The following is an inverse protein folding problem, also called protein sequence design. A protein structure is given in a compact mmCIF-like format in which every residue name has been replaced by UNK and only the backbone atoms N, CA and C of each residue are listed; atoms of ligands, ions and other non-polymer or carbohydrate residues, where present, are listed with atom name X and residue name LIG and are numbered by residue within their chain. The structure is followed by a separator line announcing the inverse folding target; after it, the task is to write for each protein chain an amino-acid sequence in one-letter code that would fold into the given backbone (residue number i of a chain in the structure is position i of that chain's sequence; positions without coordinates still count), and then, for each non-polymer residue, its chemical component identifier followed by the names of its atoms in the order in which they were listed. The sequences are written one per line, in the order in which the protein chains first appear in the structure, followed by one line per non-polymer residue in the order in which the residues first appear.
data_IF_035375284937
#
_entry.id   IF_035375284937
#
_cell.length_a   1.000
_cell.length_b   1.000
_cell.length_c   1.000
_cell.angle_alpha   90.00
_cell.angle_beta   90.00
_cell.angle_gamma   90.00
#
_symmetry.space_group_name_H-M   'P 1'
#
loop_
_entity.id
_entity.type
_entity.pdbx_description
1 polymer ?
#
# COMPACT_ATOMS: atom_id res chain seq x y z
N UNK A 1 9.30 -14.97 -34.21
CA UNK A 1 8.04 -14.49 -33.81
C UNK A 1 7.78 -14.05 -32.60
N UNK A 2 8.13 -12.64 -32.16
CA UNK A 2 8.18 -12.00 -31.07
C UNK A 2 6.38 -11.53 -30.65
N UNK A 3 6.48 -12.90 -29.76
CA UNK A 3 4.48 -12.02 -28.93
C UNK A 3 4.90 -11.62 -28.20
N UNK A 4 4.02 -10.53 -28.43
CA UNK A 4 3.63 -8.92 -27.83
C UNK A 4 3.02 -9.59 -26.93
N UNK A 5 3.45 -9.40 -26.11
CA UNK A 5 2.52 -9.42 -24.24
C UNK A 5 1.67 -8.46 -24.10
N UNK A 6 0.71 -8.44 -23.78
CA UNK A 6 -0.63 -7.72 -23.69
C UNK A 6 -0.20 -6.76 -22.68
N UNK A 7 -0.68 -5.51 -23.48
CA UNK A 7 -0.48 -3.92 -22.84
C UNK A 7 -1.98 -4.00 -21.52
N UNK A 8 -1.38 -3.40 -20.37
CA UNK A 8 -2.20 -3.72 -19.27
C UNK A 8 -3.06 -1.68 -19.18
N UNK A 9 -4.18 -1.95 -18.88
CA UNK A 9 -5.07 -0.49 -19.00
C UNK A 9 -5.82 -0.51 -18.16
N UNK A 10 -5.89 1.03 -17.20
CA UNK A 10 -6.88 1.00 -16.19
C UNK A 10 -7.33 2.74 -16.86
N UNK A 11 -8.43 3.18 -16.20
CA UNK A 11 -9.37 4.65 -16.38
C UNK A 11 -9.32 4.81 -14.60
N UNK A 12 -9.24 6.13 -14.46
CA UNK A 12 -9.64 6.81 -13.52
C UNK A 12 -9.59 8.57 -13.64
N UNK A 13 -10.66 8.77 -13.04
CA UNK A 13 -10.94 10.07 -12.76
C UNK A 13 -9.98 11.14 -11.88
N UNK A 14 -9.28 10.32 -10.77
CA UNK A 14 -8.41 10.68 -10.07
C UNK A 14 -6.67 10.67 -10.55
N UNK A 15 -6.35 12.27 -9.39
CA UNK A 15 -4.77 12.70 -9.84
C UNK A 15 -4.28 11.27 -9.39
N UNK A 16 -3.75 10.41 -9.80
CA UNK A 16 -2.64 9.24 -9.69
C UNK A 16 -1.40 9.68 -10.26
N UNK A 17 -0.32 8.96 -9.61
CA UNK A 17 1.18 9.08 -10.39
C UNK A 17 1.69 7.78 -10.22
N UNK A 18 2.23 6.94 -11.57
CA UNK A 18 2.43 5.71 -12.17
C UNK A 18 3.54 5.65 -12.33
N UNK A 19 4.36 4.63 -11.35
CA UNK A 19 5.96 4.34 -11.21
C UNK A 19 5.77 3.26 -11.64
N UNK A 20 6.61 3.09 -12.73
CA UNK A 20 7.56 1.72 -13.15
C UNK A 20 8.87 1.38 -12.64
N UNK A 21 8.92 -0.24 -12.61
CA UNK A 21 10.48 -0.87 -12.50
C UNK A 21 10.13 -1.89 -13.39
N UNK A 22 11.06 -2.28 -13.61
CA UNK A 22 11.23 -3.91 -14.86
C UNK A 22 11.44 -4.93 -13.32
N UNK A 23 10.15 -6.12 -13.78
CA UNK A 23 9.96 -7.01 -12.53
C UNK A 23 11.73 -7.80 -12.68
N UNK A 24 11.97 -8.09 -11.40
CA UNK A 24 13.22 -8.77 -11.22
C UNK A 24 14.47 -7.89 -10.82
N UNK A 25 14.00 -6.29 -11.21
CA UNK A 25 15.28 -5.46 -10.79
C UNK A 25 14.79 -4.65 -9.64
N UNK A 26 14.80 -5.31 -8.64
CA UNK A 26 14.46 -4.95 -7.31
C UNK A 26 15.45 -3.79 -6.75
N UNK A 27 17.03 -3.83 -7.72
CA UNK A 27 17.80 -3.00 -6.42
C UNK A 27 17.45 -1.27 -7.99
N UNK A 28 16.69 -1.52 -9.09
CA UNK A 28 16.79 -0.32 -9.30
C UNK A 28 15.68 0.51 -8.98
N UNK A 29 15.21 2.19 -9.13
CA UNK A 29 14.73 3.10 -8.66
C UNK A 29 13.42 2.85 -9.26
N UNK A 30 12.51 3.49 -8.87
CA UNK A 30 10.94 3.84 -9.41
C UNK A 30 11.37 5.50 -10.30
N UNK A 31 10.78 4.91 -11.49
CA UNK A 31 10.89 5.64 -12.74
C UNK A 31 9.59 6.35 -12.76
N UNK A 32 9.20 6.94 -12.50
CA UNK A 32 8.03 8.28 -13.11
C UNK A 32 7.52 7.73 -14.27
N UNK A 33 6.44 6.99 -14.96
CA UNK A 33 6.23 6.93 -16.28
C UNK A 33 4.68 7.82 -16.47
N UNK A 34 3.90 7.68 -15.47
CA UNK A 34 2.86 8.70 -16.78
C UNK A 34 1.57 9.32 -14.97
N UNK A 35 0.74 10.26 -15.53
CA UNK A 35 -0.36 10.94 -14.69
C UNK A 35 -1.25 10.85 -14.79
N UNK A 36 -2.44 10.39 -14.39
CA UNK A 36 -3.68 10.15 -14.38
C UNK A 36 -4.66 12.09 -14.17
N UNK A 37 -5.99 12.05 -14.38
CA UNK A 37 -6.82 11.37 -14.15
C UNK A 37 -6.47 10.92 -15.95
N UNK A 38 -7.75 10.29 -16.66
CA UNK A 38 -7.54 9.76 -17.77
C UNK A 38 -7.16 8.16 -18.25
N UNK A 39 -7.42 7.37 -19.23
CA UNK A 39 -7.00 5.78 -19.51
C UNK A 39 -5.11 6.13 -19.53
N UNK A 40 -4.63 5.09 -18.80
CA UNK A 40 -3.36 5.05 -18.52
C UNK A 40 -2.82 3.52 -19.32
N UNK A 41 -1.62 3.70 -19.86
CA UNK A 41 -1.62 1.97 -20.61
C UNK A 41 -0.35 1.82 -20.00
N UNK A 42 0.18 0.50 -19.82
CA UNK A 42 0.85 0.17 -18.99
C UNK A 42 1.81 -0.94 -19.47
N UNK A 43 3.06 -0.80 -19.91
CA UNK A 43 4.04 -1.77 -20.58
C UNK A 43 4.46 -2.73 -19.77
N UNK A 44 4.12 -4.10 -20.24
CA UNK A 44 4.10 -5.77 -19.75
C UNK A 44 5.51 -5.42 -18.64
N UNK A 45 5.36 -6.36 -18.50
CA UNK A 45 7.06 -6.69 -17.65
C UNK A 45 7.42 -5.76 -16.57
N UNK A 46 6.20 -5.00 -16.09
CA UNK A 46 6.86 -4.16 -14.84
C UNK A 46 6.12 -4.40 -13.67
N UNK A 47 6.47 -3.70 -12.78
CA UNK A 47 6.07 -3.93 -10.82
C UNK A 47 6.00 -2.46 -11.55
N UNK A 48 4.53 -2.38 -10.69
CA UNK A 48 3.70 -0.58 -10.58
C UNK A 48 3.77 -0.19 -9.13
N UNK A 49 4.38 0.71 -9.33
CA UNK A 49 3.63 1.94 -7.88
C UNK A 49 2.80 2.74 -8.02
N UNK A 50 1.81 2.60 -7.69
CA UNK A 50 0.72 3.92 -7.49
C UNK A 50 1.31 4.73 -6.67
N UNK A 51 0.89 6.11 -6.87
CA UNK A 51 0.64 7.18 -5.97
C UNK A 51 -0.77 8.25 -6.36
N UNK A 52 -1.59 8.37 -4.80
CA UNK A 52 -2.74 9.33 -5.26
C UNK A 52 -2.49 10.17 -3.92
N UNK A 53 -3.36 11.37 -4.04
CA UNK A 53 -3.12 12.33 -3.19
C UNK A 53 -4.69 12.92 -2.93
N UNK A 54 -5.03 13.39 -1.76
CA UNK A 54 -6.34 14.33 -1.44
C UNK A 54 -7.48 13.63 -1.75
N UNK A 55 -7.45 12.09 -1.51
CA UNK A 55 -8.78 11.43 -1.60
C UNK A 55 -9.09 10.81 -0.26
N UNK A 56 -10.29 10.72 -0.36
CA UNK A 56 -11.48 10.32 0.43
C UNK A 56 -11.51 8.58 0.33
N UNK A 57 -12.44 8.01 1.38
CA UNK A 57 -12.63 6.46 1.32
C UNK A 57 -13.34 6.03 -0.12
N UNK A 58 -14.66 6.63 -0.75
CA UNK A 58 -15.22 6.69 -1.75
C UNK A 58 -14.24 6.72 -3.15
N UNK A 59 -13.17 7.59 -3.21
CA UNK A 59 -12.60 7.83 -4.12
C UNK A 59 -11.52 6.41 -3.92
N UNK A 60 -11.06 6.12 -2.68
CA UNK A 60 -10.40 4.85 -2.38
C UNK A 60 -10.75 3.38 -3.10
N UNK A 61 -11.86 3.79 -2.92
CA UNK A 61 -13.15 2.38 -3.36
C UNK A 61 -13.06 2.50 -4.85
N UNK A 62 -13.09 3.79 -5.60
CA UNK A 62 -13.37 3.86 -7.30
C UNK A 62 -12.03 3.74 -7.91
N UNK A 63 -10.82 3.92 -7.02
CA UNK A 63 -9.37 3.96 -7.82
C UNK A 63 -8.99 2.13 -7.30
N UNK A 64 -9.39 1.73 -6.66
CA UNK A 64 -9.17 -0.13 -6.27
C UNK A 64 -9.82 -0.89 -7.16
N UNK A 65 -10.85 -0.18 -7.75
CA UNK A 65 -12.15 -1.06 -8.53
C UNK A 65 -11.44 -1.18 -9.81
N UNK A 66 -11.01 0.36 -10.47
CA UNK A 66 -10.18 0.62 -11.17
C UNK A 66 -9.14 -0.45 -11.34
N UNK A 67 -8.12 -0.55 -10.50
CA UNK A 67 -6.46 -0.85 -10.24
C UNK A 67 -6.56 -2.54 -9.99
N UNK A 68 -7.57 -3.54 -9.66
CA UNK A 68 -7.92 -4.46 -8.89
C UNK A 68 -7.58 -5.71 -10.09
N UNK A 69 -7.19 -5.45 -11.48
CA UNK A 69 -7.13 -6.55 -12.28
C UNK A 69 -5.22 -6.17 -12.65
N UNK A 70 -4.56 -5.04 -12.16
CA UNK A 70 -3.45 -4.45 -12.87
C UNK A 70 -2.56 -5.49 -12.46
N UNK A 71 -2.49 -6.25 -13.64
CA UNK A 71 -0.52 -7.14 -13.38
C UNK A 71 0.54 -6.27 -12.66
N UNK A 72 0.90 -6.64 -11.93
CA UNK A 72 2.20 -5.94 -11.65
C UNK A 72 1.86 -5.18 -10.21
N UNK A 73 1.05 -4.40 -10.07
CA UNK A 73 0.24 -3.79 -9.12
C UNK A 73 1.11 -4.01 -7.86
N UNK A 74 2.53 -3.60 -7.38
CA UNK A 74 3.06 -4.02 -6.13
C UNK A 74 3.15 -3.02 -5.06
N UNK A 75 3.10 -1.89 -5.03
CA UNK A 75 2.77 -0.86 -4.36
C UNK A 75 1.96 0.17 -4.48
N UNK A 76 1.66 0.45 -3.70
CA UNK A 76 0.47 1.71 -3.37
C UNK A 76 0.61 2.51 -2.49
N UNK A 77 0.72 3.48 -2.85
CA UNK A 77 1.13 4.85 -1.74
C UNK A 77 0.21 5.61 -1.82
N UNK A 78 -0.34 5.90 -0.23
CA UNK A 78 -2.00 6.34 0.02
C UNK A 78 -1.57 7.90 1.33
N UNK A 79 -0.03 7.83 1.04
CA UNK A 79 0.70 8.49 2.11
C UNK A 79 -0.42 10.42 2.24
N UNK A 80 -0.71 10.70 3.90
CA UNK A 80 -1.21 12.09 3.58
C UNK A 80 -2.40 12.43 3.36
N UNK A 81 -3.70 11.13 2.89
CA UNK A 81 -4.58 11.15 2.71
C UNK A 81 -5.33 11.26 4.07
N UNK A 82 -5.83 12.02 4.39
CA UNK A 82 -6.11 12.39 6.19
C UNK A 82 -7.95 11.93 5.38
N UNK A 83 -8.74 11.91 4.56
CA UNK A 83 -9.91 11.58 4.67
C UNK A 83 -9.99 9.48 4.20
N UNK A 84 -8.67 9.29 4.58
CA UNK A 84 -8.92 7.73 4.67
C UNK A 84 -9.58 7.38 5.70
N UNK A 85 -10.30 6.67 5.92
CA UNK A 85 -10.16 6.11 7.18
C UNK A 85 -10.04 4.71 7.24
N UNK A 86 -10.59 3.85 8.23
CA UNK A 86 -10.68 2.52 8.05
C UNK A 86 -11.27 1.89 7.61
N UNK A 87 -12.67 2.20 6.85
CA UNK A 87 -13.68 2.22 6.14
C UNK A 87 -13.01 1.71 4.98
N UNK A 88 -12.55 3.02 4.42
CA UNK A 88 -11.48 2.78 3.04
C UNK A 88 -10.36 1.56 2.96
N UNK A 89 -10.26 1.27 4.15
CA UNK A 89 -8.85 0.31 4.32
C UNK A 89 -9.70 -1.30 3.46
N UNK A 90 -10.82 -1.35 3.98
CA UNK A 90 -11.46 -2.77 3.64
C UNK A 90 -11.44 -2.78 2.39
N UNK A 91 -11.28 -1.98 1.47
CA UNK A 91 -11.32 -2.38 0.44
C UNK A 91 -9.98 -2.94 -0.63
N UNK A 92 -8.80 -2.30 0.40
CA UNK A 92 -7.49 -2.72 -0.37
C UNK A 92 -7.34 -4.43 -0.45
N UNK A 93 -8.04 -4.69 0.29
CA UNK A 93 -8.66 -6.41 0.34
C UNK A 93 -8.85 -7.20 -1.36
N UNK A 94 -9.41 -5.84 -2.01
CA UNK A 94 -9.15 -6.39 -3.55
C UNK A 94 -7.66 -6.30 -4.40
N UNK A 95 -6.93 -6.20 -3.91
CA UNK A 95 -4.88 -5.71 -3.99
C UNK A 95 -4.30 -7.05 -3.39
N UNK A 96 -4.64 -7.77 -3.73
CA UNK A 96 -3.86 -9.13 -2.86
C UNK A 96 -2.52 -9.27 -3.59
N UNK A 97 -1.98 -8.54 -4.83
CA UNK A 97 -0.53 -8.18 -5.20
C UNK A 97 0.51 -7.09 -4.34
N UNK A 98 -0.08 -6.31 -3.68
CA UNK A 98 0.65 -5.62 -2.80
C UNK A 98 1.62 -6.48 -2.13
N UNK A 99 2.60 -6.10 -1.97
CA UNK A 99 4.08 -6.29 -1.50
C UNK A 99 4.53 -4.63 -0.55
N UNK A 100 4.49 -3.65 -1.18
CA UNK A 100 4.55 -2.23 -0.28
C UNK A 100 3.01 -1.80 -0.10
N UNK A 101 2.89 -1.16 0.76
CA UNK A 101 1.55 -0.10 1.08
C UNK A 101 2.29 1.34 2.47
N UNK A 102 1.97 2.33 1.56
CA UNK A 102 2.26 3.59 2.34
C UNK A 102 0.92 4.16 2.76
N UNK A 103 0.60 4.38 4.33
CA UNK A 103 -0.71 5.03 5.23
C UNK A 103 -0.07 5.96 5.99
N UNK A 104 0.76 6.23 5.70
CA UNK A 104 1.71 7.18 6.54
C UNK A 104 1.00 8.57 6.95
N UNK A 105 0.58 9.19 7.88
CA UNK A 105 -0.39 10.48 8.20
C UNK A 105 -2.18 9.83 7.19
N UNK A 106 -2.41 9.00 7.45
CA UNK A 106 -3.90 8.53 6.90
C UNK A 106 -4.69 8.69 8.71
N UNK A 107 -6.36 9.16 8.57
CA UNK A 107 -6.78 8.54 9.40
C UNK A 107 -7.33 7.81 10.13
N UNK A 108 -6.56 6.84 9.90
CA UNK A 108 -6.74 5.02 10.73
C UNK A 108 -6.98 5.17 11.94
N UNK A 109 -7.01 4.20 12.23
CA UNK A 109 -7.23 3.73 14.17
C UNK A 109 -6.76 2.25 13.87
N UNK A 110 -7.16 1.82 15.38
CA UNK A 110 -6.80 0.15 15.83
C UNK A 110 -8.16 -0.51 14.59
N UNK A 111 -9.12 -0.08 14.58
CA UNK A 111 -9.91 -0.66 13.81
C UNK A 111 -9.45 -1.03 12.33
N UNK A 112 -9.23 -0.23 11.69
CA UNK A 112 -8.81 -0.28 10.29
C UNK A 112 -7.75 -1.60 9.91
N UNK A 113 -6.83 -2.09 10.74
CA UNK A 113 -5.57 -2.86 10.76
C UNK A 113 -6.14 -4.30 10.22
N UNK A 114 -7.06 -4.75 11.08
CA UNK A 114 -7.61 -5.96 10.76
C UNK A 114 -7.66 -6.32 9.07
N UNK A 115 -8.09 -5.02 8.69
CA UNK A 115 -8.42 -5.03 6.89
C UNK A 115 -7.50 -5.78 6.46
N UNK A 116 -5.99 -5.12 6.67
CA UNK A 116 -4.93 -5.10 6.06
C UNK A 116 -4.43 -6.48 5.92
N UNK A 117 -4.90 -7.48 7.05
CA UNK A 117 -4.40 -9.06 6.75
C UNK A 117 -5.28 -9.43 5.62
N UNK A 118 -5.72 -9.20 4.85
CA UNK A 118 -6.29 -9.82 3.44
C UNK A 118 -4.82 -9.79 2.54
N UNK A 119 -4.06 -8.61 3.15
CA UNK A 119 -2.42 -8.61 2.05
C UNK A 119 -1.37 -9.58 2.28
N UNK A 120 -1.60 -10.72 1.84
CA UNK A 120 -0.85 -11.65 2.54
C UNK A 120 0.45 -12.19 1.77
N UNK A 121 1.00 -10.80 0.89
CA UNK A 121 2.19 -10.76 -0.28
C UNK A 121 2.81 -9.53 0.86
N UNK A 122 2.21 -8.87 1.62
CA UNK A 122 2.84 -7.47 2.10
C UNK A 122 4.17 -7.40 3.20
N UNK A 123 5.05 -6.89 2.50
CA UNK A 123 6.34 -6.75 3.23
C UNK A 123 6.87 -6.01 3.21
N UNK A 124 6.43 -4.60 3.28
CA UNK A 124 6.69 -3.21 3.85
C UNK A 124 5.40 -2.77 3.68
N UNK A 125 5.01 -2.21 5.29
CA UNK A 125 4.14 -1.36 5.41
C UNK A 125 4.51 0.23 6.92
N UNK A 126 4.11 1.10 5.92
CA UNK A 126 4.68 2.44 6.74
C UNK A 126 3.20 2.73 6.78
N UNK A 127 3.53 3.12 8.70
CA UNK A 127 1.66 3.75 9.48
C UNK A 127 2.46 4.79 10.08
N UNK A 128 3.72 5.24 9.74
CA UNK A 128 4.46 6.82 10.70
C UNK A 128 3.51 7.91 10.60
N UNK A 129 3.17 8.47 11.15
CA UNK A 129 2.66 9.40 12.14
C UNK A 129 1.10 8.95 11.95
N UNK A 130 0.49 7.53 11.84
CA UNK A 130 -0.63 7.05 12.27
C UNK A 130 -1.08 7.38 13.85
N UNK A 131 -1.74 8.73 14.26
CA UNK A 131 -1.77 8.62 16.06
C UNK A 131 -3.12 8.29 16.74
N UNK A 132 -3.35 7.38 16.06
CA UNK A 132 -4.69 6.84 16.83
C UNK A 132 -4.53 5.19 16.72
N UNK A 133 -3.48 4.59 15.89
CA UNK A 133 -2.87 3.41 16.30
C UNK A 133 -2.19 3.13 17.51
N UNK A 134 -2.53 2.21 18.26
CA UNK A 134 -1.72 1.51 19.53
C UNK A 134 -1.43 0.69 20.03
N UNK A 135 -0.52 -0.01 20.78
CA UNK A 135 -0.48 -1.59 21.08
C UNK A 135 -1.34 -2.25 20.56
N UNK A 136 -2.61 -2.40 20.36
CA UNK A 136 -3.97 -3.08 21.07
C UNK A 136 -4.16 -3.25 18.84
N UNK A 137 -3.86 -1.63 18.39
CA UNK A 137 -3.89 -2.28 16.67
C UNK A 137 -3.19 -2.96 16.15
N UNK A 138 -1.68 -3.03 16.45
CA UNK A 138 -1.01 -3.64 16.42
C UNK A 138 -0.56 -5.40 16.39
N UNK A 139 -1.51 -6.05 17.09
CA UNK A 139 -1.85 -7.36 17.42
C UNK A 139 -2.54 -7.71 15.71
N UNK A 140 -3.26 -6.84 15.50
CA UNK A 140 -4.27 -7.51 14.02
C UNK A 140 -2.37 -7.76 12.96
N UNK A 141 -1.17 -7.30 12.69
CA UNK A 141 0.08 -7.13 11.80
C UNK A 141 0.52 -8.49 12.39
N UNK A 142 0.26 -9.33 13.20
CA UNK A 142 0.92 -10.39 13.22
C UNK A 142 0.44 -11.51 12.45
N UNK A 143 -0.75 -11.74 11.60
CA UNK A 143 -0.37 -12.08 10.53
C UNK A 143 -0.15 -11.95 9.23
N UNK A 144 0.24 -10.93 9.44
CA UNK A 144 0.87 -10.57 7.70
C UNK A 144 2.82 -11.16 8.14
N UNK A 145 2.62 -12.73 7.82
CA UNK A 145 3.80 -13.24 7.93
C UNK A 145 5.03 -12.77 7.31
N UNK A 146 4.71 -12.25 5.91
CA UNK A 146 5.98 -11.39 5.02
C UNK A 146 6.16 -10.27 5.00
N UNK A 147 5.30 -9.63 6.41
CA UNK A 147 5.70 -8.33 6.81
C UNK A 147 7.44 -8.55 6.98
N UNK A 148 7.79 -7.23 6.51
CA UNK A 148 9.96 -7.71 6.60
C UNK A 148 9.97 -5.85 7.32
N UNK A 149 9.20 -5.28 6.71
CA UNK A 149 9.86 -3.85 7.17
C UNK A 149 8.47 -3.12 8.06
N UNK A 150 8.23 -1.81 8.89
CA UNK A 150 7.29 -1.85 9.73
C UNK A 150 7.66 -0.40 10.10
N UNK A 151 7.08 0.52 9.94
CA UNK A 151 7.62 2.35 10.45
C UNK A 151 6.35 2.31 11.10
N UNK A 152 6.86 2.83 12.27
CA UNK A 152 5.75 3.37 13.26
C UNK A 152 6.35 5.07 13.85
N UNK A 153 7.70 5.30 12.78
CA UNK A 153 7.39 6.91 13.95
C UNK A 153 6.26 8.01 13.88
N UNK A 154 6.47 8.55 15.08
CA UNK A 154 5.36 9.26 15.34
C UNK A 154 4.13 8.85 15.84
N UNK A 155 3.92 7.15 15.51
CA UNK A 155 2.65 6.26 16.23
C UNK A 155 3.28 6.52 17.90
N UNK A 156 2.50 7.70 18.28
CA UNK A 156 2.72 8.03 19.96
C UNK A 156 2.22 7.35 20.71
N UNK A 157 1.28 6.51 20.50
CA UNK A 157 0.11 5.61 21.35
C UNK A 157 0.67 4.11 21.53
N UNK A 158 1.66 3.60 20.49
CA UNK A 158 2.88 2.34 20.64
C UNK A 158 3.66 3.01 21.38
N UNK A 159 4.18 1.43 22.76
CA UNK A 159 4.79 1.46 23.31
C UNK A 159 6.17 0.36 23.05
N UNK A 160 7.39 0.39 23.72
CA UNK A 160 8.25 -0.70 23.20
C UNK A 160 7.73 -2.21 23.72
N UNK A 161 6.52 -2.20 24.79
CA UNK A 161 6.37 -3.31 25.22
C UNK A 161 4.90 -3.82 24.06
N UNK A 162 4.33 -3.26 23.57
CA UNK A 162 3.56 -3.39 22.48
C UNK A 162 4.18 -3.45 20.98
N UNK A 163 5.49 -3.12 20.72
CA UNK A 163 6.30 -3.78 19.44
C UNK A 163 6.88 -5.41 19.80
N UNK A 164 7.02 -5.40 20.80
CA UNK A 164 7.96 -6.49 21.46
C UNK A 164 6.96 -7.74 21.57
N UNK A 165 5.37 -7.52 21.57
CA UNK A 165 4.55 -8.88 21.11
C UNK A 165 4.41 -8.78 19.86
N UNK A 166 4.95 -8.32 18.93
CA UNK A 166 4.66 -8.26 16.84
C UNK A 166 6.04 -8.62 16.71
N UNK A 167 7.47 -8.15 17.12
CA UNK A 167 8.07 -8.58 16.94
C UNK A 167 8.58 -10.36 17.01
N UNK A 168 9.34 -10.40 15.65
CA UNK A 168 9.60 -11.35 14.87
C UNK A 168 11.16 -11.41 13.83
N UNK A 169 11.89 -12.53 14.01
CA UNK A 169 12.72 -13.03 13.01
C UNK A 169 12.56 -12.20 11.44
N UNK A 170 13.38 -11.58 11.00
CA UNK A 170 13.25 -10.88 9.73
C UNK A 170 11.87 -9.20 9.80
N UNK A 171 11.50 -9.23 10.32
CA UNK A 171 10.46 -8.01 11.24
C UNK A 171 11.44 -6.72 11.12
N UNK A 172 11.90 -5.81 10.46
CA UNK A 172 12.70 -4.83 11.24
C UNK A 172 11.40 -3.47 11.79
N UNK A 173 11.79 -3.09 12.68
CA UNK A 173 10.60 -1.79 12.93
C UNK A 173 11.20 -0.50 13.05
N UNK A 174 10.65 0.12 12.52
CA UNK A 174 11.63 1.43 12.71
C UNK A 174 10.37 2.43 14.20
N UNK A 175 10.99 3.39 14.74
CA UNK A 175 9.71 4.13 15.90
C UNK A 175 10.75 5.75 15.94
#
# INVERSE_FOLDING_TARGET
MTETLPIATFETDLPVTVYLRPIGAAAQEWVEFDQGPGRLSIPPQNEIYLRVKNIDDDELYRLVKSVSSLPGLTYLNLSENRKVTDGGLARLAALPGLTRLNLSSCNITNHGLPHLTALKKLEHLDLSYCNRISDEGLRALKSLRRLAFLDLQGCVKTSHAGIRKIERRGLTIHR
#
